data_IF_274190117490
#
_entry.id   IF_274190117490
#
_cell.length_a   1.000
_cell.length_b   1.000
_cell.length_c   1.000
_cell.angle_alpha   90.00
_cell.angle_beta   90.00
_cell.angle_gamma   90.00
#
_symmetry.space_group_name_H-M   'P 1'
#
loop_
_entity.id
_entity.type
_entity.pdbx_description
1 polymer ?
#
# COMPACT_ATOMS: atom_id res chain seq x y z
N UNK A 1 -34.76 -4.50 8.09
CA UNK A 1 -33.66 -3.50 7.84
C UNK A 1 -33.56 -2.66 6.50
N UNK A 2 -33.83 -2.96 5.43
CA UNK A 2 -34.14 -1.94 4.45
C UNK A 2 -34.62 -0.33 4.47
N UNK A 3 -35.53 -0.62 5.14
CA UNK A 3 -36.41 0.60 5.39
C UNK A 3 -35.44 1.65 6.58
N UNK A 4 -34.92 1.21 7.98
CA UNK A 4 -34.18 1.86 8.65
C UNK A 4 -32.55 2.21 7.93
N UNK A 5 -32.12 1.47 6.95
CA UNK A 5 -30.93 1.39 6.47
C UNK A 5 -31.35 3.11 4.81
N UNK A 6 -32.29 3.26 4.61
CA UNK A 6 -32.56 4.31 3.90
C UNK A 6 -33.39 5.38 4.48
N UNK A 7 -33.73 5.20 6.06
CA UNK A 7 -34.08 6.03 6.25
C UNK A 7 -33.04 6.90 7.32
N UNK A 8 -31.28 6.60 7.22
CA UNK A 8 -30.73 7.42 7.49
C UNK A 8 -29.85 8.76 6.33
N UNK A 9 -30.48 9.79 6.88
CA UNK A 9 -29.81 10.93 5.99
C UNK A 9 -28.56 10.96 5.01
N UNK A 10 -27.12 10.32 5.53
CA UNK A 10 -26.12 10.11 4.73
C UNK A 10 -26.37 9.14 3.74
N UNK A 11 -27.30 8.23 3.43
CA UNK A 11 -27.66 6.78 2.86
C UNK A 11 -28.35 7.32 1.28
N UNK A 12 -27.68 6.86 0.15
CA UNK A 12 -28.41 7.38 -1.25
C UNK A 12 -28.78 6.42 -1.52
N UNK A 13 -28.41 5.18 -0.93
CA UNK A 13 -29.30 3.68 -1.97
C UNK A 13 -29.14 2.22 -0.87
N UNK A 14 -29.70 1.10 -0.83
CA UNK A 14 -29.77 0.24 -0.30
C UNK A 14 -30.24 -1.15 -0.79
N UNK A 15 -29.33 -1.62 -1.33
CA UNK A 15 -29.55 -3.58 -1.85
C UNK A 15 -29.13 -4.14 -1.43
N UNK A 16 -30.71 -4.97 -0.90
CA UNK A 16 -30.16 -6.45 -0.06
C UNK A 16 -30.59 -7.85 -0.74
N UNK A 17 -29.56 -8.20 -1.01
CA UNK A 17 -29.42 -9.65 -1.07
C UNK A 17 -29.47 -10.80 -0.51
N UNK A 18 -30.53 -11.62 -0.15
CA UNK A 18 -30.43 -12.87 0.73
C UNK A 18 -30.32 -14.37 -0.17
N UNK A 19 -28.93 -14.85 0.43
CA UNK A 19 -29.07 -16.11 0.06
C UNK A 19 -29.41 -17.54 1.05
N UNK A 20 -30.87 -18.14 0.56
CA UNK A 20 -31.21 -18.79 1.00
C UNK A 20 -30.63 -20.21 1.55
N UNK A 21 -30.37 -20.67 2.36
CA UNK A 21 -29.90 -21.66 2.38
C UNK A 21 -30.66 -22.67 3.11
N UNK A 22 -30.99 -23.97 2.85
CA UNK A 22 -31.84 -25.26 2.89
C UNK A 22 -31.21 -25.78 4.60
N UNK A 23 -29.91 -25.93 4.91
CA UNK A 23 -28.80 -26.59 5.89
C UNK A 23 -28.39 -25.65 6.27
N UNK A 24 -28.25 -24.55 6.16
CA UNK A 24 -27.56 -23.53 7.19
C UNK A 24 -28.23 -22.34 7.18
N UNK A 25 -27.94 -20.91 8.14
CA UNK A 25 -27.90 -19.79 8.04
C UNK A 25 -27.72 -18.93 6.81
N UNK A 26 -29.26 -18.16 6.53
CA UNK A 26 -29.33 -17.35 5.50
C UNK A 26 -27.76 -16.64 5.34
N UNK A 27 -27.55 -16.34 4.48
CA UNK A 27 -26.11 -15.12 4.01
C UNK A 27 -27.09 -14.28 3.50
N UNK A 28 -26.90 -12.98 4.39
CA UNK A 28 -27.41 -12.05 3.69
C UNK A 28 -26.59 -11.30 3.26
N UNK A 29 -26.43 -10.29 2.09
CA UNK A 29 -25.75 -9.44 1.34
C UNK A 29 -26.40 -7.98 0.98
N UNK A 30 -25.45 -7.01 1.76
CA UNK A 30 -26.11 -5.62 1.70
C UNK A 30 -25.10 -4.85 1.41
N UNK A 31 -25.53 -3.91 0.39
CA UNK A 31 -24.69 -3.14 -0.19
C UNK A 31 -25.26 -1.19 0.09
N UNK A 32 -24.55 -0.84 1.08
CA UNK A 32 -24.87 0.55 1.39
C UNK A 32 -23.95 1.43 0.75
N UNK A 33 -25.16 2.51 -0.43
CA UNK A 33 -24.27 3.58 -0.63
C UNK A 33 -24.24 4.79 -0.60
N UNK A 34 -23.09 5.81 -0.04
CA UNK A 34 -23.85 6.86 0.80
C UNK A 34 -23.54 8.32 -0.52
N UNK A 35 -24.04 9.23 0.16
CA UNK A 35 -24.27 10.39 -0.41
C UNK A 35 -22.95 11.01 -0.43
N UNK A 36 -22.43 11.73 -1.74
CA UNK A 36 -20.74 11.91 -2.06
C UNK A 36 -20.52 12.97 -1.05
N UNK A 37 -18.63 12.35 -0.71
CA UNK A 37 -18.66 13.55 0.74
C UNK A 37 -18.96 13.58 1.91
N UNK A 38 -19.23 12.37 2.52
CA UNK A 38 -19.77 12.00 3.85
C UNK A 38 -18.76 12.61 4.86
N UNK A 39 -19.05 13.05 5.87
CA UNK A 39 -18.31 13.70 7.09
C UNK A 39 -17.60 12.40 7.90
N UNK A 40 -16.51 12.16 8.30
CA UNK A 40 -15.82 10.75 9.08
C UNK A 40 -16.62 10.31 10.17
N UNK A 41 -17.52 11.13 10.95
CA UNK A 41 -18.70 11.58 11.99
C UNK A 41 -19.67 10.67 11.15
N UNK A 42 -20.26 10.96 9.81
CA UNK A 42 -21.24 10.20 9.79
C UNK A 42 -21.20 8.96 8.98
N UNK A 43 -19.45 8.49 8.10
CA UNK A 43 -19.12 7.40 7.83
C UNK A 43 -19.48 6.12 8.89
N UNK A 44 -18.99 6.82 10.00
CA UNK A 44 -18.14 6.13 11.20
C UNK A 44 -19.95 5.11 11.89
N UNK A 45 -20.95 6.05 11.93
CA UNK A 45 -22.23 6.00 12.69
C UNK A 45 -22.82 4.61 11.63
N UNK A 46 -22.51 5.18 9.93
CA UNK A 46 -23.23 3.22 9.22
C UNK A 46 -22.30 2.57 9.43
N UNK A 47 -21.00 2.80 9.52
CA UNK A 47 -20.28 1.50 9.65
C UNK A 47 -20.21 0.71 10.67
N UNK A 48 -20.50 1.50 11.63
CA UNK A 48 -20.52 0.84 12.93
C UNK A 48 -21.81 0.28 13.48
N UNK A 49 -23.07 1.27 14.20
CA UNK A 49 -24.04 1.94 14.62
C UNK A 49 -24.96 0.88 13.92
N UNK A 50 -25.19 1.28 12.34
CA UNK A 50 -25.97 0.65 11.67
C UNK A 50 -25.43 -0.65 10.77
N UNK A 51 -24.57 -1.37 11.03
CA UNK A 51 -24.25 -2.60 11.26
C UNK A 51 -24.35 -3.38 11.95
N UNK A 52 -24.42 -2.50 13.61
CA UNK A 52 -25.06 -3.96 14.91
C UNK A 52 -26.14 -3.97 14.57
N UNK A 53 -26.96 -2.67 14.30
CA UNK A 53 -28.78 -3.21 14.05
C UNK A 53 -29.12 -3.46 12.63
N UNK A 54 -27.88 -3.48 11.73
CA UNK A 54 -28.45 -4.55 10.83
C UNK A 54 -28.35 -6.33 10.98
N UNK A 55 -27.42 -7.00 11.95
CA UNK A 55 -27.32 -7.75 12.47
C UNK A 55 -28.19 -8.26 13.69
N UNK A 56 -28.47 -7.26 14.63
CA UNK A 56 -30.18 -7.30 15.34
C UNK A 56 -31.20 -7.25 14.54
N UNK A 57 -31.68 -6.59 13.60
CA UNK A 57 -32.99 -6.90 12.52
C UNK A 57 -32.84 -8.37 11.91
N UNK A 58 -31.79 -8.67 11.47
CA UNK A 58 -31.64 -10.12 10.46
C UNK A 58 -31.67 -10.96 11.36
N UNK A 59 -31.44 -11.17 12.90
CA UNK A 59 -31.01 -12.42 13.94
C UNK A 59 -30.22 -13.32 12.72
N UNK A 60 -29.38 -12.48 11.87
CA UNK A 60 -28.11 -13.62 11.76
C UNK A 60 -27.01 -13.57 12.24
N UNK A 61 -25.81 -14.30 12.25
CA UNK A 61 -24.59 -14.20 13.19
C UNK A 61 -23.72 -13.41 12.30
N UNK A 62 -23.91 -13.26 11.16
CA UNK A 62 -23.02 -12.84 10.40
C UNK A 62 -23.79 -11.77 9.05
N UNK A 63 -23.66 -10.81 8.65
CA UNK A 63 -24.26 -9.86 7.56
C UNK A 63 -23.03 -9.86 6.53
N UNK A 64 -22.76 -9.90 5.66
CA UNK A 64 -22.03 -9.06 4.35
C UNK A 64 -22.64 -7.79 3.89
N UNK A 65 -21.35 -7.08 4.79
CA UNK A 65 -22.07 -5.65 4.37
C UNK A 65 -20.95 -4.95 3.49
N UNK A 66 -21.43 -4.34 2.51
CA UNK A 66 -20.30 -3.13 1.58
C UNK A 66 -20.43 -1.61 1.75
N UNK A 67 -20.31 -0.94 2.46
CA UNK A 67 -20.41 0.56 2.49
C UNK A 67 -19.39 1.33 1.53
N UNK A 68 -20.11 1.63 0.70
CA UNK A 68 -19.21 2.70 -0.59
C UNK A 68 -19.53 4.14 -0.49
N UNK A 69 -18.94 4.96 -0.67
CA UNK A 69 -19.03 6.30 -1.01
C UNK A 69 -18.12 6.94 -1.60
N UNK A 70 -17.82 8.07 -2.19
CA UNK A 70 -17.18 9.02 -2.58
C UNK A 70 -16.70 10.23 -1.98
N UNK A 71 -15.38 10.49 -2.12
CA UNK A 71 -14.64 11.65 -1.42
C UNK A 71 -13.61 12.10 -2.29
N UNK A 72 -14.42 12.83 -2.84
CA UNK A 72 -13.66 13.97 -3.91
C UNK A 72 -13.83 12.84 -5.28
N UNK A 73 -12.78 13.05 -5.70
CA UNK A 73 -12.91 11.91 -6.99
C UNK A 73 -12.31 10.56 -6.68
N UNK A 74 -12.53 10.00 -5.41
CA UNK A 74 -11.91 8.76 -4.90
C UNK A 74 -13.17 7.84 -4.29
N UNK A 75 -13.09 6.47 -4.83
CA UNK A 75 -14.38 5.44 -4.80
C UNK A 75 -13.88 5.05 -3.35
N UNK A 76 -14.45 4.71 -2.07
CA UNK A 76 -14.19 4.38 -1.24
C UNK A 76 -15.09 3.20 -0.65
N UNK A 77 -14.50 1.59 -0.34
CA UNK A 77 -15.30 0.67 -0.08
C UNK A 77 -14.79 0.30 1.18
N UNK A 78 -16.10 -0.11 2.23
CA UNK A 78 -15.70 -0.72 3.57
C UNK A 78 -16.74 -1.89 3.95
N UNK A 79 -15.66 -3.05 4.51
CA UNK A 79 -15.74 -4.60 3.83
C UNK A 79 -16.03 -4.76 5.59
N UNK A 80 -17.46 -5.17 5.74
CA UNK A 80 -18.26 -5.78 7.17
C UNK A 80 -18.39 -7.24 6.77
N UNK A 81 -18.58 -8.19 8.01
CA UNK A 81 -17.51 -7.32 9.22
C UNK A 81 -16.15 -7.04 9.26
N UNK A 82 -15.85 -5.64 9.85
CA UNK A 82 -14.35 -6.15 10.27
C UNK A 82 -14.44 -5.45 11.84
N UNK A 83 -12.96 -5.75 12.57
CA UNK A 83 -13.15 -4.68 14.10
C UNK A 83 -12.52 -3.53 13.83
N UNK A 84 -13.10 -2.47 14.82
CA UNK A 84 -12.87 -1.20 14.94
C UNK A 84 -12.74 -0.85 13.14
N UNK A 85 -13.96 -1.39 12.34
CA UNK A 85 -14.28 -0.57 11.39
C UNK A 85 -14.67 0.90 11.07
N UNK A 86 -15.75 1.60 12.09
CA UNK A 86 -16.03 2.52 12.52
C UNK A 86 -14.63 3.78 12.17
N UNK A 87 -13.78 3.38 13.18
CA UNK A 87 -12.36 3.94 13.25
C UNK A 87 -11.48 3.68 11.75
N UNK A 88 -11.32 2.75 11.68
CA UNK A 88 -10.78 2.67 9.90
C UNK A 88 -11.32 3.08 8.99
N UNK A 89 -13.14 3.48 8.42
CA UNK A 89 -13.89 4.04 7.55
C UNK A 89 -13.52 5.43 8.23
N UNK A 90 -13.71 6.27 9.33
CA UNK A 90 -13.45 7.56 9.65
C UNK A 90 -11.98 8.07 9.41
N UNK A 91 -11.04 7.35 9.52
CA UNK A 91 -9.21 7.79 9.59
C UNK A 91 -9.40 8.00 7.91
N UNK A 92 -9.41 6.70 7.10
CA UNK A 92 -9.63 6.89 5.48
C UNK A 92 -10.62 8.36 5.09
N UNK A 93 -11.70 8.47 5.61
CA UNK A 93 -12.03 10.03 4.69
C UNK A 93 -11.30 11.25 5.32
N UNK A 94 -10.39 11.26 6.73
CA UNK A 94 -9.55 12.15 6.44
C UNK A 94 -8.29 12.15 6.03
N UNK A 95 -7.72 10.56 5.30
CA UNK A 95 -6.38 10.14 4.97
C UNK A 95 -6.59 10.49 2.96
N UNK A 96 -7.63 10.30 2.88
CA UNK A 96 -7.84 10.63 1.23
C UNK A 96 -7.17 11.90 0.73
N UNK A 97 -6.35 11.55 -0.26
CA UNK A 97 -5.37 13.11 -0.96
C UNK A 97 -6.00 13.20 -2.97
N UNK A 98 -5.52 13.94 -3.13
CA UNK A 98 -5.38 14.28 -4.59
C UNK A 98 -4.78 12.95 -4.77
N UNK A 99 -5.04 12.82 -6.54
CA UNK A 99 -4.72 11.54 -7.16
C UNK A 99 -5.08 9.87 -6.84
N UNK A 100 -5.92 9.48 -5.63
CA UNK A 100 -6.14 8.62 -5.05
C UNK A 100 -7.50 8.30 -6.00
N UNK A 101 -7.36 6.94 -6.45
CA UNK A 101 -8.75 6.53 -7.62
C UNK A 101 -9.85 5.30 -6.75
N UNK A 102 -8.76 4.77 -5.55
CA UNK A 102 -9.59 3.87 -5.01
C UNK A 102 -8.94 3.95 -3.53
N UNK A 103 -10.02 3.48 -2.32
CA UNK A 103 -9.83 2.90 -0.99
C UNK A 103 -10.49 1.94 -0.67
N UNK A 104 -9.76 1.19 -0.17
CA UNK A 104 -10.65 -0.12 -0.06
C UNK A 104 -10.08 -0.52 1.76
N UNK A 105 -10.92 -0.59 2.31
CA UNK A 105 -10.98 -0.82 3.94
C UNK A 105 -11.65 -2.49 3.99
N UNK A 106 -10.50 -3.61 4.19
CA UNK A 106 -10.60 -4.87 4.50
C UNK A 106 -10.27 -5.12 6.04
N UNK A 107 -10.73 -6.50 6.29
CA UNK A 107 -10.60 -7.00 7.32
C UNK A 107 -9.06 -6.99 8.18
N UNK A 108 -8.00 -7.16 7.14
CA UNK A 108 -6.94 -6.91 7.62
C UNK A 108 -6.39 -6.06 7.41
N UNK A 109 -6.82 -5.33 6.18
CA UNK A 109 -5.86 -4.18 5.76
C UNK A 109 -6.84 -2.88 5.19
N UNK A 110 -6.00 -1.68 4.74
CA UNK A 110 -6.20 -0.49 4.14
C UNK A 110 -5.49 -0.68 2.86
N UNK A 111 -6.50 -0.60 1.87
CA UNK A 111 -5.33 -0.07 0.49
C UNK A 111 -5.64 0.98 -0.29
N UNK A 112 -4.75 2.02 -0.40
CA UNK A 112 -5.04 3.37 -1.15
C UNK A 112 -4.02 2.94 -2.51
N UNK A 113 -5.24 2.66 -3.26
CA UNK A 113 -4.81 2.72 -4.97
C UNK A 113 -5.12 4.38 -5.81
N UNK A 114 -3.81 4.67 -6.22
CA UNK A 114 -3.37 6.02 -6.75
C UNK A 114 -3.89 5.83 -8.54
N UNK A 115 -4.27 6.93 -9.16
CA UNK A 115 -4.34 6.62 -10.79
C UNK A 115 -3.07 6.70 -11.15
N UNK A 116 -3.17 5.64 -12.73
CA UNK A 116 -2.01 5.92 -13.04
C UNK A 116 -1.67 7.44 -13.59
N UNK A 117 -0.45 7.19 -13.58
CA UNK A 117 0.53 8.94 -13.81
C UNK A 117 1.74 8.53 -14.87
N UNK A 118 2.42 9.76 -15.19
CA UNK A 118 3.82 9.45 -15.92
C UNK A 118 4.50 9.92 -15.34
N UNK A 119 4.69 10.58 -13.45
CA UNK A 119 5.55 10.67 -12.74
C UNK A 119 5.09 10.48 -11.34
N UNK A 120 6.18 9.85 -10.34
CA UNK A 120 5.59 9.99 -9.22
C UNK A 120 5.64 11.17 -8.88
N UNK A 121 4.81 11.19 -7.67
CA UNK A 121 4.67 12.56 -6.73
C UNK A 121 5.29 12.48 -5.73
N UNK A 122 6.14 14.37 -5.33
CA UNK A 122 6.62 13.88 -4.45
C UNK A 122 6.38 13.77 -2.83
N UNK A 123 5.14 13.71 -2.67
CA UNK A 123 4.22 12.99 -1.70
C UNK A 123 3.65 12.24 -1.69
N UNK A 124 3.92 11.20 -2.13
CA UNK A 124 3.68 9.74 -2.37
C UNK A 124 3.39 8.72 -0.96
N UNK A 125 4.49 8.74 -0.29
CA UNK A 125 4.38 8.06 0.96
C UNK A 125 2.83 8.93 2.07
N UNK A 126 2.17 8.47 2.05
CA UNK A 126 1.36 8.42 3.23
C UNK A 126 2.25 9.70 4.87
N UNK A 127 2.05 10.65 4.68
CA UNK A 127 2.57 11.46 6.37
C UNK A 127 2.88 10.58 7.42
N UNK A 128 3.45 10.47 8.48
CA UNK A 128 3.27 9.73 9.80
C UNK A 128 2.33 10.21 10.71
N UNK A 129 2.05 11.43 10.31
CA UNK A 129 0.47 12.28 11.13
C UNK A 129 -0.87 11.66 10.18
N UNK A 130 -0.64 10.99 9.43
CA UNK A 130 -1.95 10.43 9.15
C UNK A 130 -2.67 10.11 9.63
N UNK A 131 -3.92 10.11 9.81
CA UNK A 131 -4.70 9.06 11.02
C UNK A 131 -4.77 7.40 10.97
N UNK A 132 -4.65 7.41 9.32
CA UNK A 132 -4.93 5.69 9.04
C UNK A 132 -3.73 4.99 10.06
N UNK A 133 -2.40 5.64 9.62
CA UNK A 133 -1.23 5.24 10.33
C UNK A 133 -1.04 5.01 11.88
N UNK A 134 -2.15 5.18 12.51
CA UNK A 134 -2.54 5.19 13.96
C UNK A 134 -3.23 3.81 14.18
N UNK A 135 -3.48 3.48 13.41
CA UNK A 135 -4.90 2.46 13.15
C UNK A 135 -3.53 1.06 13.86
N UNK A 136 -3.72 0.32 14.82
CA UNK A 136 -2.71 -1.01 15.47
C UNK A 136 -3.29 -1.95 14.70
N UNK A 137 -4.34 -2.18 13.97
CA UNK A 137 -4.34 -3.50 13.59
C UNK A 137 -4.59 -3.71 12.20
N UNK A 138 -4.45 -2.98 11.74
CA UNK A 138 -4.91 -3.21 10.00
C UNK A 138 -3.31 -2.86 9.64
N UNK A 139 -2.86 -3.41 8.17
CA UNK A 139 -1.72 -3.00 7.38
C UNK A 139 -2.20 -1.57 6.45
N UNK A 140 -1.40 -1.39 6.48
CA UNK A 140 -1.96 -0.17 5.50
C UNK A 140 -0.73 -0.33 4.07
N UNK A 141 -1.80 -0.27 3.22
CA UNK A 141 -0.57 -0.31 1.73
C UNK A 141 -0.90 0.92 0.89
N UNK A 142 -0.18 1.23 -0.17
CA UNK A 142 -0.18 2.42 -1.07
C UNK A 142 0.24 1.49 -2.41
N UNK A 143 -0.60 1.70 -3.98
CA UNK A 143 -0.09 1.26 -4.38
C UNK A 143 -0.38 2.32 -5.84
N UNK A 144 0.71 2.62 -6.89
CA UNK A 144 0.56 3.16 -7.85
C UNK A 144 1.22 2.66 -9.32
N UNK A 145 0.81 3.23 -10.18
CA UNK A 145 1.05 3.11 -11.45
C UNK A 145 1.64 3.94 -12.23
N UNK A 146 2.97 4.14 -12.53
CA UNK A 146 3.63 5.10 -12.74
C UNK A 146 4.57 4.39 -14.27
N UNK A 147 4.24 5.48 -15.44
CA UNK A 147 4.01 4.53 -17.07
C UNK A 147 3.60 3.52 -17.28
N UNK A 148 4.45 2.41 -16.74
CA UNK A 148 4.64 0.96 -17.09
C UNK A 148 5.14 0.44 -16.07
N UNK A 149 5.09 1.35 -14.49
CA UNK A 149 6.30 0.64 -13.21
C UNK A 149 5.25 0.49 -12.04
N UNK A 150 5.55 -0.36 -11.30
CA UNK A 150 4.75 -0.41 -10.20
C UNK A 150 5.33 0.24 -8.49
N UNK A 151 4.62 1.16 -8.29
CA UNK A 151 5.17 1.80 -6.85
C UNK A 151 4.58 1.26 -5.70
N UNK A 152 4.91 0.63 -4.57
CA UNK A 152 4.13 -0.01 -3.67
C UNK A 152 4.72 0.46 -2.46
N UNK A 153 4.17 0.72 -1.29
CA UNK A 153 4.54 0.99 -0.13
C UNK A 153 3.81 0.33 1.29
N UNK A 154 4.38 -0.61 1.95
CA UNK A 154 3.29 -0.85 3.25
C UNK A 154 4.09 -0.23 4.23
N UNK A 155 2.96 0.21 5.18
CA UNK A 155 3.39 0.97 6.55
C UNK A 155 3.00 -0.12 7.08
N UNK A 156 3.92 0.47 8.99
CA UNK A 156 3.86 -0.56 10.22
C UNK A 156 4.03 0.71 11.31
N UNK A 157 3.06 0.22 11.90
CA UNK A 157 2.81 1.24 13.23
C UNK A 157 4.77 1.79 13.84
N UNK A 158 4.33 3.15 13.82
CA UNK A 158 5.78 3.64 14.60
C UNK A 158 6.41 4.14 13.63
N UNK A 159 6.81 3.21 12.52
CA UNK A 159 7.78 2.87 11.26
C UNK A 159 7.36 4.83 10.08
N UNK A 160 8.21 5.25 9.90
CA UNK A 160 8.22 6.90 9.45
C UNK A 160 9.01 6.57 7.70
N UNK A 161 8.20 6.13 6.98
CA UNK A 161 8.95 5.70 5.85
C UNK A 161 9.49 7.37 4.78
N UNK A 162 8.60 8.50 5.08
CA UNK A 162 8.54 9.74 4.44
C UNK A 162 9.78 10.11 4.04
N UNK A 163 11.45 9.80 4.78
CA UNK A 163 11.98 10.01 4.45
C UNK A 163 13.33 9.26 3.22
N UNK A 164 12.32 8.24 2.67
CA UNK A 164 12.92 6.97 1.65
C UNK A 164 12.69 7.75 0.28
N UNK A 165 13.99 7.89 -0.54
CA UNK A 165 13.39 8.74 -1.41
C UNK A 165 13.33 7.74 -2.85
N UNK A 166 12.04 7.22 -2.54
CA UNK A 166 11.39 5.95 -3.54
C UNK A 166 10.84 7.00 -5.15
N UNK A 167 10.89 8.15 -5.22
CA UNK A 167 10.44 8.55 -6.12
C UNK A 167 12.06 8.71 -7.17
N UNK A 168 13.28 8.93 -6.32
CA UNK A 168 14.45 9.10 -6.79
C UNK A 168 14.99 7.73 -7.41
N UNK A 169 14.92 6.69 -6.50
CA UNK A 169 14.95 5.34 -7.09
C UNK A 169 14.40 4.93 -8.41
N UNK A 170 13.23 5.31 -7.98
CA UNK A 170 12.19 4.64 -9.73
C UNK A 170 13.28 5.53 -11.14
N UNK A 171 13.14 6.47 -10.43
CA UNK A 171 13.84 8.07 -11.73
C UNK A 171 15.12 7.56 -11.69
N UNK A 172 16.12 6.75 -11.32
CA UNK A 172 17.00 6.42 -11.15
C UNK A 172 17.94 5.12 -12.23
N UNK A 173 16.44 4.47 -12.38
CA UNK A 173 16.21 3.39 -13.33
C UNK A 173 16.36 3.93 -14.54
N UNK A 174 16.91 3.99 -15.93
CA UNK A 174 16.78 3.94 -17.07
C UNK A 174 16.07 3.47 -17.64
N UNK A 175 15.31 5.08 -18.19
CA UNK A 175 13.61 5.37 -18.85
C UNK A 175 13.80 4.02 -19.63
N UNK A 176 14.76 3.18 -20.94
CA UNK A 176 14.35 1.94 -21.41
C UNK A 176 14.60 0.94 -21.14
N UNK A 177 14.76 0.54 -19.59
CA UNK A 177 15.14 -0.56 -18.21
C UNK A 177 13.83 -0.05 -17.75
N UNK A 178 12.71 1.07 -17.83
CA UNK A 178 11.71 0.98 -16.65
C UNK A 178 10.50 0.46 -16.52
N UNK A 179 10.26 -0.45 -17.97
CA UNK A 179 9.29 -1.06 -18.23
C UNK A 179 8.97 -1.95 -17.45
N UNK A 180 7.94 -2.37 -16.60
CA UNK A 180 8.21 -3.33 -15.77
C UNK A 180 8.71 -3.20 -15.08
N UNK A 181 9.43 -2.19 -14.04
CA UNK A 181 10.22 -2.40 -12.85
C UNK A 181 9.38 -1.92 -11.85
N UNK A 182 9.25 -2.39 -10.38
CA UNK A 182 8.68 -2.39 -9.22
C UNK A 182 9.52 -1.93 -8.27
N UNK A 183 8.93 -1.05 -7.58
CA UNK A 183 9.66 0.03 -6.70
C UNK A 183 8.92 -0.53 -5.34
N UNK A 184 8.99 -1.50 -4.28
CA UNK A 184 8.47 -1.69 -3.06
C UNK A 184 9.39 -1.37 -2.07
N UNK A 185 8.81 -0.56 -1.30
CA UNK A 185 9.24 -0.09 0.32
C UNK A 185 8.10 -0.91 1.54
N UNK A 186 8.68 -1.76 2.05
CA UNK A 186 7.81 -2.00 3.06
C UNK A 186 8.91 -1.63 4.48
N UNK A 187 7.48 -1.12 5.85
CA UNK A 187 8.15 -0.77 6.99
C UNK A 187 8.30 -2.20 7.44
N UNK A 188 8.26 -3.04 7.07
CA UNK A 188 8.47 -4.60 7.95
C UNK A 188 8.16 -5.64 7.14
N UNK A 189 9.61 -6.42 6.86
CA UNK A 189 9.31 -7.22 5.68
C UNK A 189 8.85 -8.53 6.77
N UNK A 190 8.02 -9.53 5.48
CA UNK A 190 7.51 -10.70 6.26
C UNK A 190 8.50 -11.77 7.24
N UNK A 191 9.64 -11.59 6.71
CA UNK A 191 10.66 -12.76 6.96
C UNK A 191 11.41 -12.29 8.08
N UNK A 192 11.93 -10.86 7.92
CA UNK A 192 12.95 -10.34 9.05
C UNK A 192 12.88 -8.98 9.70
N UNK A 193 11.26 -8.59 9.51
CA UNK A 193 10.92 -7.47 10.36
C UNK A 193 11.43 -5.96 10.44
N UNK A 194 12.39 -6.32 8.88
CA UNK A 194 13.13 -4.59 8.49
C UNK A 194 12.55 -4.02 7.30
N UNK A 195 12.89 -2.71 7.57
CA UNK A 195 12.31 -1.89 6.95
C UNK A 195 13.59 -1.60 5.31
N UNK A 196 12.71 -2.28 4.55
CA UNK A 196 13.34 -3.10 3.05
C UNK A 196 13.13 -2.21 2.45
N UNK A 197 13.72 -1.66 0.80
CA UNK A 197 13.52 -1.05 -0.49
C UNK A 197 13.78 -2.23 -1.35
N UNK A 198 12.90 -2.96 -2.13
CA UNK A 198 13.01 -3.71 -3.16
C UNK A 198 13.00 -2.95 -4.40
N UNK A 199 13.82 -3.15 -5.62
CA UNK A 199 14.15 -2.66 -6.66
C UNK A 199 14.32 -3.83 -7.41
N UNK A 200 12.62 -3.53 -8.45
CA UNK A 200 13.07 -5.09 -9.54
C UNK A 200 13.00 -4.62 -10.74
N UNK A 201 13.54 -5.38 -11.82
CA UNK A 201 13.42 -4.84 -12.97
C UNK A 201 14.78 -4.85 -13.38
N UNK A 202 16.03 -4.79 -12.80
CA UNK A 202 17.32 -4.33 -12.88
C UNK A 202 18.08 -5.32 -13.68
N UNK A 203 17.69 -5.76 -14.86
CA UNK A 203 18.30 -6.82 -16.14
C UNK A 203 17.04 -7.68 -16.35
N UNK A 204 17.44 -8.33 -17.37
CA UNK A 204 16.45 -9.31 -17.44
C UNK A 204 16.69 -10.56 -16.90
N UNK A 205 15.30 -11.34 -17.00
CA UNK A 205 15.28 -12.54 -16.44
C UNK A 205 16.62 -13.50 -17.04
N UNK A 206 17.07 -14.59 -15.96
CA UNK A 206 18.34 -15.81 -16.47
C UNK A 206 19.64 -14.79 -16.63
N UNK A 207 19.77 -13.65 -16.37
CA UNK A 207 20.89 -12.52 -16.49
C UNK A 207 21.19 -12.54 -15.26
N UNK A 208 22.58 -11.69 -15.14
CA UNK A 208 23.03 -10.87 -13.59
C UNK A 208 21.87 -9.74 -13.80
N UNK A 209 21.97 -8.80 -12.25
CA UNK A 209 21.66 -7.82 -11.82
C UNK A 209 22.82 -6.39 -13.11
N UNK A 210 21.82 -5.69 -13.05
CA UNK A 210 22.71 -4.74 -14.23
C UNK A 210 23.13 -4.22 -13.22
N UNK A 211 24.75 -4.29 -13.25
CA UNK A 211 25.55 -3.33 -12.30
C UNK A 211 24.90 -2.09 -12.45
N UNK A 212 25.23 -1.49 -13.36
CA UNK A 212 25.21 0.59 -13.48
C UNK A 212 23.93 0.98 -12.87
N UNK A 213 22.67 0.37 -13.46
CA UNK A 213 21.62 0.78 -12.98
C UNK A 213 21.28 0.71 -11.67
N UNK A 214 21.44 -0.78 -11.22
CA UNK A 214 21.82 -1.29 -9.90
C UNK A 214 22.74 0.19 -8.67
N UNK A 215 23.59 0.27 -9.09
CA UNK A 215 24.20 1.42 -8.71
C UNK A 215 23.79 2.74 -8.66
N UNK A 216 23.14 2.84 -9.57
CA UNK A 216 22.83 4.47 -9.61
C UNK A 216 21.25 4.52 -8.46
N UNK A 217 20.39 3.30 -8.90
CA UNK A 217 19.52 3.06 -7.38
C UNK A 217 19.93 3.08 -6.08
N UNK A 218 20.72 2.39 -5.98
CA UNK A 218 22.04 2.05 -4.34
C UNK A 218 22.23 3.79 -4.30
N UNK A 219 22.73 4.54 -4.86
CA UNK A 219 23.10 5.43 -4.63
C UNK A 219 22.06 6.60 -4.76
N UNK A 220 21.22 6.34 -4.68
CA UNK A 220 19.53 7.32 -4.39
C UNK A 220 19.53 7.32 -2.80
N UNK A 221 19.71 6.03 -2.05
CA UNK A 221 19.33 5.68 -0.98
C UNK A 221 20.43 5.14 0.30
N UNK A 222 21.80 5.62 -0.41
CA UNK A 222 22.95 5.63 0.89
C UNK A 222 22.59 7.14 1.69
N UNK A 223 23.07 6.86 2.63
CA UNK A 223 22.86 7.95 4.16
C UNK A 223 21.61 7.74 4.38
N UNK A 224 20.69 7.29 3.82
CA UNK A 224 18.86 7.14 3.91
C UNK A 224 18.70 6.58 5.85
N UNK A 225 18.26 7.12 6.74
CA UNK A 225 18.40 6.66 8.16
C UNK A 225 17.32 5.53 8.42
N UNK A 226 16.51 5.38 7.90
CA UNK A 226 15.42 4.79 7.94
C UNK A 226 15.79 2.90 7.30
N UNK A 227 16.16 3.41 6.02
CA UNK A 227 16.02 1.71 5.56
C UNK A 227 17.22 0.89 6.61
N UNK A 228 16.92 -0.51 6.68
CA UNK A 228 17.81 -1.35 7.03
C UNK A 228 18.11 -2.65 6.14
N UNK A 229 17.50 -2.47 4.70
CA UNK A 229 17.62 -3.83 3.80
C UNK A 229 17.34 -2.68 2.39
N UNK A 230 18.10 -3.03 1.02
CA UNK A 230 18.01 -2.92 0.00
C UNK A 230 18.66 -4.22 -0.63
N UNK A 231 16.91 -4.10 -1.41
CA UNK A 231 17.21 -5.29 -2.64
C UNK A 231 16.83 -5.19 -3.91
N UNK A 232 18.10 -5.41 -4.80
CA UNK A 232 18.27 -5.33 -6.06
C UNK A 232 17.87 -6.53 -7.03
N UNK A 233 17.05 -6.73 -7.69
CA UNK A 233 16.70 -7.68 -8.61
C UNK A 233 16.75 -7.47 -9.85
N UNK A 234 16.90 -8.78 -10.48
CA UNK A 234 16.29 -8.81 -12.24
C UNK A 234 14.67 -8.40 -12.15
N UNK A 235 14.10 -8.75 -13.51
CA UNK A 235 12.90 -9.37 -13.86
C UNK A 235 12.50 -10.58 -13.26
N UNK A 236 10.97 -10.98 -12.16
CA UNK A 236 10.62 -11.80 -12.47
C UNK A 236 10.13 -12.32 -13.53
N UNK A 237 9.98 -13.87 -13.88
CA UNK A 237 9.40 -14.79 -14.66
C UNK A 237 8.78 -15.87 -14.09
N UNK A 238 7.67 -15.99 -14.15
CA UNK A 238 6.94 -17.27 -13.72
C UNK A 238 6.90 -17.92 -12.44
N UNK A 239 7.39 -18.98 -11.86
CA UNK A 239 7.92 -19.66 -10.49
C UNK A 239 9.24 -18.99 -9.85
N UNK A 240 10.27 -18.91 -10.94
CA UNK A 240 11.50 -19.08 -10.88
C UNK A 240 12.31 -17.71 -10.15
N UNK A 241 12.91 -17.66 -9.09
CA UNK A 241 13.60 -16.55 -8.31
C UNK A 241 14.92 -15.91 -8.92
N UNK A 242 14.30 -14.30 -8.85
CA UNK A 242 15.06 -13.89 -9.53
C UNK A 242 16.65 -13.58 -9.13
N UNK A 243 17.38 -13.21 -9.57
CA UNK A 243 18.69 -13.03 -9.00
C UNK A 243 18.91 -11.99 -8.31
N UNK A 244 19.28 -11.77 -7.23
CA UNK A 244 19.36 -10.62 -6.14
C UNK A 244 20.67 -10.30 -6.16
N UNK A 245 20.42 -8.84 -5.88
CA UNK A 245 21.99 -8.45 -4.94
C UNK A 245 21.45 -7.47 -3.24
N UNK A 246 21.76 -7.92 -2.38
CA UNK A 246 20.81 -7.29 -1.54
C UNK A 246 22.29 -6.47 -0.58
N UNK A 247 21.53 -5.66 0.12
CA UNK A 247 22.34 -4.70 0.74
C UNK A 247 22.05 -4.20 2.15
N UNK A 248 22.57 -4.56 3.66
CA UNK A 248 22.09 -4.54 4.79
C UNK A 248 22.54 -3.52 5.53
N UNK A 249 21.98 -2.39 5.94
CA UNK A 249 21.68 -0.98 6.40
C UNK A 249 21.86 -0.94 7.68
N UNK A 250 22.92 0.30 7.88
CA UNK A 250 23.07 0.87 9.50
C UNK A 250 23.31 2.18 9.54
N UNK A 251 22.28 2.60 10.28
CA UNK A 251 22.30 4.51 10.22
C UNK A 251 23.01 5.25 9.10
N UNK A 252 22.38 4.84 7.95
CA UNK A 252 22.87 5.26 6.54
C UNK A 252 23.65 4.58 5.24
N UNK A 253 25.04 3.97 6.36
CA UNK A 253 25.63 3.01 5.69
C UNK A 253 25.30 1.91 5.32
N UNK A 254 26.26 0.80 4.25
CA UNK A 254 25.72 -0.40 3.99
C UNK A 254 27.30 -1.29 5.06
N UNK A 255 26.43 -1.60 5.01
CA UNK A 255 26.97 -2.91 6.25
C UNK A 255 27.67 -4.21 5.30
N UNK A 256 28.90 -4.24 5.66
CA UNK A 256 29.54 -5.32 4.52
C UNK A 256 29.89 -4.88 3.25
N UNK A 257 29.90 -5.99 2.17
CA UNK A 257 29.80 -5.69 0.79
C UNK A 257 28.98 -5.57 -0.13
N UNK A 258 27.25 -6.57 0.52
CA UNK A 258 26.41 -6.73 -0.22
C UNK A 258 26.21 -8.46 -0.81
N UNK A 259 25.62 -8.80 -0.66
CA UNK A 259 24.99 -10.37 -0.88
C UNK A 259 24.47 -11.13 -2.31
N UNK A 260 25.29 -11.33 -3.28
CA UNK A 260 26.55 -11.82 -2.64
C UNK A 260 27.40 -10.81 -3.24
N UNK A 261 28.86 -10.97 -2.36
CA UNK A 261 29.91 -10.01 -2.29
C UNK A 261 30.39 -9.78 -3.96
N UNK A 262 30.49 -10.70 -4.40
CA UNK A 262 31.22 -10.58 -5.76
C UNK A 262 30.83 -9.38 -6.66
N UNK A 263 29.16 -9.38 -6.52
CA UNK A 263 28.41 -8.47 -7.28
C UNK A 263 28.14 -7.03 -6.31
N UNK A 264 28.25 -7.29 -4.82
CA UNK A 264 27.83 -6.00 -4.02
C UNK A 264 28.92 -4.87 -3.95
N UNK A 265 30.31 -5.95 -4.22
CA UNK A 265 31.51 -4.84 -3.83
C UNK A 265 31.13 -4.16 -5.59
N UNK A 266 30.86 -4.34 -6.49
CA UNK A 266 31.12 -3.66 -7.72
C UNK A 266 30.03 -2.34 -7.67
N UNK A 267 28.84 -3.08 -7.22
CA UNK A 267 27.54 -2.41 -6.96
C UNK A 267 27.39 -0.81 -5.95
N UNK A 268 27.93 -1.07 -4.92
CA UNK A 268 28.41 -0.81 -3.64
C UNK A 268 29.69 0.35 -4.19
N UNK A 269 30.68 0.24 -4.79
CA UNK A 269 31.68 1.12 -5.01
C UNK A 269 31.41 2.15 -6.18
N UNK A 270 30.25 1.75 -7.10
CA UNK A 270 30.29 2.44 -8.39
C UNK A 270 28.96 3.83 -7.76
N UNK A 271 28.08 2.84 -6.56
CA UNK A 271 26.93 3.95 -6.10
C UNK A 271 27.71 4.83 -4.79
N UNK A 272 28.75 4.60 -4.27
CA UNK A 272 29.68 5.31 -3.71
C UNK A 272 30.27 6.48 -3.95
N UNK A 273 30.63 6.19 -5.29
CA UNK A 273 31.59 7.01 -6.29
C UNK A 273 30.54 8.45 -6.96
N UNK A 274 29.00 8.20 -7.65
CA UNK A 274 28.14 8.47 -7.75
C UNK A 274 27.76 9.62 -6.47
N UNK A 275 27.80 9.02 -5.58
CA UNK A 275 27.39 10.08 -4.36
C UNK A 275 28.42 11.16 -4.22
N UNK A 276 29.53 10.93 -4.08
CA UNK A 276 30.20 11.46 -3.85
C UNK A 276 30.99 12.40 -5.11
N UNK A 277 30.60 12.66 -6.07
CA UNK A 277 30.83 13.35 -7.51
C UNK A 277 29.47 14.07 -7.52
N UNK A 278 28.81 14.09 -6.87
CA UNK A 278 27.44 14.99 -6.56
C UNK A 278 27.53 15.94 -5.27
N UNK A 279 28.65 15.34 -4.53
CA UNK A 279 29.01 16.29 -3.26
C UNK A 279 29.91 17.73 -3.66
#
# INVERSE_FOLDING_TARGET
MRQYLSGLDVVASVQVDVLLEFLAADHWIVNVVLKGNPSAESVATVVGDAYAKVLNLTGANEVRMVVTWTQGETSLFCYLPMKDADKAASATVEAVSSGMERVQIEEEKISFEYRTIESLPDRFILPSTSPVLRLGSLKIEQSILVGRSHCFVSHAKGKDLASVPIKRALEAIPSDKRYGAVVSLEAEDRDRHQTRLTVRGLGQYGQDVDSPSAAAVLATVLGNQVLQRVELTTAVKDSNQPTMVAFDMKSGAVVGQGDPPERGTVILAAAQQAVASQS
#
